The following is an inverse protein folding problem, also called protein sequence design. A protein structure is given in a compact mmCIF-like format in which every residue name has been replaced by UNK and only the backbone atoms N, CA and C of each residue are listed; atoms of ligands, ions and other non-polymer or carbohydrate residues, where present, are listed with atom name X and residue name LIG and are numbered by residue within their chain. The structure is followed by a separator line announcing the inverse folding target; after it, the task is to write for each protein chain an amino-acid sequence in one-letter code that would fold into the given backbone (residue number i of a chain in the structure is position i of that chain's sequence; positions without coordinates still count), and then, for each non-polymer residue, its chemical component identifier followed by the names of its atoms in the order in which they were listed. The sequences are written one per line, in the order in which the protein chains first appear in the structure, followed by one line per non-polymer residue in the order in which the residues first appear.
data_IF_950964996815
#
_entry.id   IF_950964996815
#
_cell.length_a   1.000
_cell.length_b   1.000
_cell.length_c   1.000
_cell.angle_alpha   90.00
_cell.angle_beta   90.00
_cell.angle_gamma   90.00
#
_symmetry.space_group_name_H-M   'P 1'
#
loop_
_entity.id
_entity.type
_entity.pdbx_description
1 polymer ?
#
# COMPACT_ATOMS: atom_id res chain seq x y z
N UNK A 1 -13.26 -5.56 8.40
CA UNK A 1 -11.58 -5.37 8.31
C UNK A 1 -11.01 -5.89 7.77
N UNK A 2 -11.35 -7.42 8.10
CA UNK A 2 -10.29 -8.12 8.20
C UNK A 2 -10.54 -9.02 6.63
N UNK A 3 -11.52 -9.58 6.01
CA UNK A 3 -11.81 -9.29 4.89
C UNK A 3 -10.82 -9.09 3.67
N UNK A 4 -10.83 -7.54 4.12
CA UNK A 4 -9.67 -6.71 3.13
C UNK A 4 -8.26 -7.17 3.64
N UNK A 5 -8.15 -7.38 4.65
CA UNK A 5 -6.60 -7.76 5.41
C UNK A 5 -6.36 -9.07 4.47
N UNK A 6 -7.36 -9.79 4.47
CA UNK A 6 -7.11 -11.43 3.75
C UNK A 6 -7.06 -11.41 1.99
N UNK A 7 -7.54 -10.03 1.36
CA UNK A 7 -7.88 -10.39 -0.03
C UNK A 7 -7.51 -8.93 -0.69
N UNK A 8 -6.65 -8.22 0.04
CA UNK A 8 -6.44 -6.69 -0.43
C UNK A 8 -5.16 -7.15 -1.79
N UNK A 9 -4.49 -8.19 -2.00
CA UNK A 9 -3.48 -8.14 -3.24
C UNK A 9 -4.71 -8.99 -4.47
N UNK A 10 -5.85 -9.73 -4.06
CA UNK A 10 -6.37 -10.00 -5.21
C UNK A 10 -7.48 -9.03 -5.51
N UNK A 11 -8.18 -9.13 -6.70
CA UNK A 11 -9.05 -8.25 -7.52
C UNK A 11 -10.08 -8.21 -7.03
N UNK A 12 -10.16 -7.72 -5.73
CA UNK A 12 -11.84 -7.59 -4.82
C UNK A 12 -12.29 -6.02 -5.80
N UNK A 13 -13.44 -6.30 -5.89
CA UNK A 13 -14.21 -5.24 -6.46
C UNK A 13 -15.22 -4.46 -4.88
N UNK A 14 -15.70 -3.25 -5.13
CA UNK A 14 -16.91 -2.76 -4.00
C UNK A 14 -17.55 -3.90 -3.98
N UNK A 15 -17.86 -4.03 -5.64
CA UNK A 15 -19.29 -4.60 -5.70
C UNK A 15 -19.24 -5.98 -5.38
N UNK A 16 -18.07 -7.09 -5.73
CA UNK A 16 -17.94 -8.49 -4.89
C UNK A 16 -18.40 -8.35 -3.84
N UNK A 17 -17.66 -7.21 -2.74
CA UNK A 17 -17.51 -6.96 -1.45
C UNK A 17 -19.71 -7.03 -1.03
N UNK A 18 -19.83 -6.23 -1.50
CA UNK A 18 -21.49 -5.70 -1.49
C UNK A 18 -22.17 -6.86 -1.67
N UNK A 19 -22.04 -7.44 -2.88
CA UNK A 19 -22.73 -8.62 -2.70
C UNK A 19 -22.45 -9.57 -1.82
N UNK A 20 -21.28 -9.83 -1.38
CA UNK A 20 -21.30 -10.40 -0.41
C UNK A 20 -21.88 -10.52 1.10
N UNK A 21 -21.92 -9.34 1.39
CA UNK A 21 -22.79 -8.81 2.85
C UNK A 21 -24.42 -8.59 2.40
N UNK A 22 -24.63 -9.03 1.08
CA UNK A 22 -26.49 -8.95 0.73
C UNK A 22 -27.10 -7.03 0.84
N UNK A 23 -25.52 -6.32 0.68
CA UNK A 23 -26.19 -4.86 0.73
C UNK A 23 -25.57 -4.40 -0.79
N UNK A 24 -26.57 -3.02 -1.17
CA UNK A 24 -26.33 -2.63 -2.41
C UNK A 24 -25.31 -1.85 -2.07
N UNK A 25 -24.20 -1.27 -3.57
CA UNK A 25 -22.71 -1.03 -2.99
C UNK A 25 -22.76 0.58 -2.65
N UNK A 26 -23.86 1.41 -3.03
CA UNK A 26 -23.99 2.96 -2.31
C UNK A 26 -24.21 2.83 -0.99
N UNK A 27 -25.33 1.97 -0.52
CA UNK A 27 -25.42 1.81 0.75
C UNK A 27 -24.41 1.48 1.59
N UNK A 28 -23.76 0.44 0.89
CA UNK A 28 -22.25 -0.10 1.71
C UNK A 28 -21.28 1.27 1.79
N UNK A 29 -21.02 1.88 1.10
CA UNK A 29 -20.18 2.43 0.67
C UNK A 29 -20.77 3.86 1.82
N UNK A 30 -21.91 4.45 1.72
CA UNK A 30 -22.49 5.14 3.26
C UNK A 30 -22.06 4.91 4.30
N UNK A 31 -22.28 3.42 4.29
CA UNK A 31 -22.01 2.57 6.02
C UNK A 31 -20.81 2.93 6.33
N UNK A 32 -20.09 1.77 5.53
CA UNK A 32 -18.33 2.02 5.97
C UNK A 32 -17.62 3.63 5.59
N UNK A 33 -17.90 4.63 5.18
CA UNK A 33 -17.80 6.01 5.02
C UNK A 33 -17.98 6.55 6.26
N UNK A 34 -19.52 6.88 6.92
CA UNK A 34 -20.09 6.76 8.44
C UNK A 34 -19.36 6.05 9.38
N UNK A 35 -18.71 4.99 8.90
CA UNK A 35 -17.92 4.54 10.18
C UNK A 35 -16.80 4.66 10.51
N UNK A 36 -15.61 4.97 9.13
CA UNK A 36 -14.45 4.73 8.86
C UNK A 36 -14.20 6.56 8.78
N UNK A 37 -14.89 6.96 8.12
CA UNK A 37 -14.54 8.72 7.58
C UNK A 37 -14.16 8.66 6.21
N UNK A 38 -14.09 7.61 5.66
CA UNK A 38 -13.67 7.21 3.86
C UNK A 38 -14.87 5.99 3.40
N UNK A 39 -14.36 6.13 2.18
CA UNK A 39 -15.11 5.35 1.31
C UNK A 39 -14.48 3.79 1.43
N UNK A 40 -14.83 2.63 1.16
CA UNK A 40 -14.12 1.73 1.32
C UNK A 40 -13.25 1.33 -0.10
N UNK A 41 -13.00 1.77 -1.06
CA UNK A 41 -12.33 2.16 -2.59
C UNK A 41 -10.29 2.92 -1.52
N UNK A 42 -11.15 3.93 -1.36
CA UNK A 42 -9.97 4.89 -0.50
C UNK A 42 -8.98 3.64 0.57
N UNK A 43 -9.98 3.69 1.62
CA UNK A 43 -9.18 2.54 2.60
C UNK A 43 -8.14 1.40 2.20
N UNK A 44 -8.87 0.86 1.01
CA UNK A 44 -8.11 -0.14 0.03
C UNK A 44 -6.75 0.51 -0.45
N UNK A 45 -7.08 1.54 -1.42
CA UNK A 45 -5.67 2.33 -1.81
C UNK A 45 -4.70 2.47 -0.73
N UNK A 46 -5.40 3.00 0.38
CA UNK A 46 -4.33 3.19 1.64
C UNK A 46 -3.93 2.10 2.25
N UNK A 47 -4.27 1.05 2.19
CA UNK A 47 -4.09 -0.23 2.72
C UNK A 47 -3.30 -1.17 1.88
N UNK A 48 -3.46 -1.20 0.64
CA UNK A 48 -2.72 -1.97 -0.58
C UNK A 48 -0.92 -1.20 -0.79
N UNK A 49 -1.10 0.73 -0.70
CA UNK A 49 -0.01 1.39 0.17
C UNK A 49 0.87 1.11 0.82
N UNK A 50 0.42 0.91 1.71
CA UNK A 50 0.96 0.66 3.11
C UNK A 50 1.26 -0.80 3.38
N UNK A 51 0.87 -1.91 2.52
CA UNK A 51 1.70 -2.71 2.31
C UNK A 51 2.67 -2.95 1.37
N UNK A 52 3.06 -1.82 0.36
CA UNK A 52 3.84 -1.67 -0.45
C UNK A 52 4.89 -1.35 0.08
N UNK A 53 4.91 -0.12 1.16
CA UNK A 53 5.61 0.17 2.04
C UNK A 53 6.39 -1.01 2.54
N UNK A 54 5.67 -1.68 3.64
CA UNK A 54 6.36 -3.02 4.28
C UNK A 54 7.03 -3.68 2.97
N UNK A 55 7.22 -3.64 1.55
CA UNK A 55 7.35 -4.70 0.90
C UNK A 55 9.17 -3.66 0.22
N UNK A 56 9.10 -2.57 0.22
CA UNK A 56 9.93 -1.56 -0.75
C UNK A 56 11.08 -2.20 -0.19
N UNK A 57 11.86 -1.60 1.08
CA UNK A 57 13.05 -2.02 1.31
C UNK A 57 13.86 -3.66 0.76
N UNK A 58 13.04 -4.25 0.75
CA UNK A 58 13.31 -5.65 -0.23
C UNK A 58 14.06 -5.12 -1.35
N UNK A 59 15.12 -4.85 -1.80
CA UNK A 59 15.81 -4.89 -2.97
C UNK A 59 16.07 -6.13 -3.75
N UNK A 60 15.47 -7.08 -3.38
CA UNK A 60 15.60 -8.29 -4.40
C UNK A 60 14.35 -8.01 -5.12
N UNK A 61 13.20 -7.48 -4.79
CA UNK A 61 11.60 -7.11 -5.25
C UNK A 61 12.18 -5.93 -6.03
N UNK A 62 11.44 -6.02 -7.17
CA UNK A 62 11.19 -5.35 -8.29
C UNK A 62 10.43 -4.48 -7.79
N UNK A 63 10.01 -3.36 -8.30
CA UNK A 63 8.72 -2.13 -8.09
C UNK A 63 7.31 -3.54 -8.65
N UNK A 64 7.54 -3.81 -9.68
CA UNK A 64 6.59 -4.88 -11.15
C UNK A 64 6.31 -5.63 -9.83
N UNK A 65 7.07 -6.54 -9.03
CA UNK A 65 6.92 -7.69 -8.19
C UNK A 65 5.85 -7.13 -7.23
N UNK A 66 6.14 -5.84 -6.68
CA UNK A 66 5.75 -5.32 -5.66
C UNK A 66 4.32 -5.36 -6.22
N UNK A 67 4.12 -3.97 -7.14
CA UNK A 67 2.75 -3.98 -7.41
C UNK A 67 1.80 -4.84 -7.22
N UNK A 68 2.24 -6.06 -8.01
CA UNK A 68 1.64 -7.33 -8.29
C UNK A 68 1.14 -7.82 -7.01
N UNK A 69 2.17 -7.99 -6.02
CA UNK A 69 2.20 -8.87 -4.59
C UNK A 69 0.89 -8.18 -3.88
N UNK A 70 0.41 -6.26 -4.19
CA UNK A 70 -0.58 -5.74 -3.21
C UNK A 70 -1.82 -5.38 -3.95
N UNK A 71 -2.23 -5.89 -5.47
CA UNK A 71 -3.07 -6.27 -6.17
C UNK A 71 -3.13 -5.16 -7.11
N UNK A 72 -1.70 -5.01 -7.73
CA UNK A 72 -2.11 -4.07 -8.91
C UNK A 72 -1.52 -4.69 -9.89
N UNK A 73 -2.00 -4.88 -11.18
CA UNK A 73 -1.71 -5.92 -12.26
C UNK A 73 -1.10 -4.95 -13.34
N UNK A 74 -0.85 -3.42 -13.47
CA UNK A 74 -0.95 -2.42 -14.18
C UNK A 74 0.68 -1.85 -12.97
N UNK A 75 1.79 -2.06 -13.09
CA UNK A 75 3.15 -1.62 -12.03
C UNK A 75 2.87 0.14 -12.72
N UNK A 76 2.35 0.61 -13.92
CA UNK A 76 2.80 2.30 -14.45
C UNK A 76 1.95 3.19 -13.20
N UNK A 77 0.05 2.38 -13.38
CA UNK A 77 -1.30 2.27 -12.64
C UNK A 77 -0.50 2.21 -11.17
N UNK A 78 0.03 1.30 -10.26
CA UNK A 78 0.41 1.38 -9.11
C UNK A 78 1.19 2.59 -8.77
N UNK A 79 2.14 2.99 -9.89
CA UNK A 79 3.19 4.02 -9.56
C UNK A 79 2.10 5.18 -9.71
N UNK A 80 1.67 5.57 -10.13
CA UNK A 80 0.68 6.96 -10.07
C UNK A 80 -0.26 7.29 -8.67
N UNK A 81 -0.42 6.17 -8.21
CA UNK A 81 -1.55 5.72 -7.21
C UNK A 81 -0.31 5.84 -5.76
N UNK A 82 -0.04 5.27 -5.92
CA UNK A 82 2.09 5.61 -4.90
C UNK A 82 2.09 7.02 -4.58
N UNK A 83 2.33 7.27 -5.67
CA UNK A 83 2.39 8.90 -5.83
C UNK A 83 1.46 9.88 -5.07
N UNK A 84 0.46 9.57 -5.59
CA UNK A 84 -0.45 10.35 -4.80
C UNK A 84 -0.67 10.26 -3.65
N UNK A 85 -0.31 8.92 -3.28
CA UNK A 85 -0.47 9.03 -1.91
C UNK A 85 0.64 9.11 -0.67
N UNK A 86 1.90 8.88 -1.29
CA UNK A 86 3.00 9.01 -1.06
C UNK A 86 3.60 10.30 -1.15
N UNK A 87 3.20 10.75 -2.26
CA UNK A 87 4.28 12.19 -2.98
C UNK A 87 5.70 11.98 -3.41
N UNK A 88 5.97 10.65 -3.51
CA UNK A 88 7.05 10.38 -4.70
C UNK A 88 6.70 8.82 -4.95
N UNK A 89 7.60 8.86 -6.14
CA UNK A 89 7.26 7.40 -7.25
C UNK A 89 7.92 6.22 -5.76
N UNK A 90 7.35 5.19 -6.46
CA UNK A 90 7.90 3.70 -5.62
C UNK A 90 9.48 3.66 -5.34
N UNK A 91 9.89 3.86 -6.72
CA UNK A 91 11.41 3.86 -6.31
C UNK A 91 12.19 4.82 -5.30
N UNK A 92 11.72 6.72 -5.93
CA UNK A 92 12.64 7.55 -4.85
C UNK A 92 11.96 6.82 -3.51
N UNK A 93 10.80 6.68 -2.82
CA UNK A 93 10.58 6.63 -1.85
C UNK A 93 11.26 5.37 -1.25
N UNK A 94 11.88 4.41 -2.25
CA UNK A 94 13.04 2.89 -1.77
C UNK A 94 14.44 3.48 -1.73
N UNK A 95 14.87 4.45 -3.01
CA UNK A 95 15.81 5.11 -2.42
C UNK A 95 16.42 5.97 -1.04
N UNK A 96 15.36 6.56 -1.11
CA UNK A 96 15.06 7.58 0.64
C UNK A 96 14.78 6.74 1.70
N UNK A 97 14.83 5.63 1.53
CA UNK A 97 14.20 4.95 2.33
C UNK A 97 16.00 4.07 2.61
N UNK A 98 16.64 3.39 1.91
CA UNK A 98 17.91 3.13 1.89
C UNK A 98 18.81 3.73 2.36
N UNK A 99 18.99 5.11 1.53
CA UNK A 99 20.02 6.07 2.49
C UNK A 99 19.56 6.24 3.39
N UNK A 100 18.37 6.10 3.93
CA UNK A 100 18.68 6.77 5.52
C UNK A 100 18.38 5.37 6.85
N UNK A 101 19.15 4.10 6.06
CA UNK A 101 19.36 3.18 6.86
C UNK A 101 20.66 3.21 6.68
N UNK A 102 21.41 3.75 5.37
CA UNK A 102 23.11 3.62 5.61
C UNK A 102 23.49 4.70 6.28
N UNK A 103 22.80 5.98 6.29
CA UNK A 103 23.41 6.70 6.83
C UNK A 103 23.23 6.45 8.82
N UNK A 104 22.53 6.09 8.86
CA UNK A 104 21.97 5.53 10.72
C UNK A 104 23.13 4.59 10.77
N UNK A 105 23.39 3.64 9.85
CA UNK A 105 24.16 2.19 10.17
C UNK A 105 25.86 2.93 10.09
N UNK A 106 26.28 4.03 9.60
CA UNK A 106 26.93 4.55 9.23
C UNK A 106 27.40 5.09 10.94
N UNK A 107 26.60 6.19 11.27
CA UNK A 107 26.46 7.03 12.13
C UNK A 107 26.93 6.14 13.55
N UNK A 108 26.01 4.65 13.71
CA UNK A 108 26.52 3.51 14.73
C UNK A 108 27.61 2.88 14.42
N UNK A 109 28.24 2.78 13.31
CA UNK A 109 29.69 2.22 13.46
C UNK A 109 30.31 3.28 14.32
N UNK A 110 30.50 4.56 13.57
CA UNK A 110 31.47 5.68 13.91
C UNK A 110 31.41 5.26 15.91
N UNK A 111 30.08 5.61 16.37
CA UNK A 111 30.22 5.84 17.63
C UNK A 111 30.89 4.47 18.75
N UNK A 112 30.95 3.77 17.83
CA UNK A 112 31.50 2.45 18.55
C UNK A 112 33.23 2.60 18.46
N UNK A 113 33.41 2.81 17.63
CA UNK A 113 35.01 3.57 17.68
C UNK A 113 35.72 4.35 18.54
N UNK A 114 35.00 4.99 19.23
CA UNK A 114 35.29 6.24 19.98
C UNK A 114 35.08 5.65 21.62
#
# INVERSE_FOLDING_TARGET
LQFIEMNYSRKITIDSISRHVGLNRSYFNSIFRSAMGLTLQEYLIEFRIRKACELLPNKDLTIGNISRSVGYNDPLHFSKIFKKVKGSTPTDYRNILIESFETKQADLMANINE
#
